data_IF_896525311410
#
_entry.id   IF_896525311410
#
_cell.length_a   1.000
_cell.length_b   1.000
_cell.length_c   1.000
_cell.angle_alpha   90.00
_cell.angle_beta   90.00
_cell.angle_gamma   90.00
#
_symmetry.space_group_name_H-M   'P 1'
#
loop_
_entity.id
_entity.type
_entity.pdbx_description
1 polymer ?
#
# COMPACT_ATOMS: atom_id res chain seq x y z
N UNK A 1 -76.18 -2.51 19.33
CA UNK A 1 -75.41 -2.54 20.54
C UNK A 1 -73.92 -2.49 20.38
N UNK A 2 -72.69 -1.77 19.85
CA UNK A 2 -71.87 -2.31 19.44
C UNK A 2 -71.17 -0.38 19.26
N UNK A 3 -71.85 0.35 19.59
CA UNK A 3 -70.53 1.93 19.25
C UNK A 3 -70.28 2.75 20.20
N UNK A 4 -70.52 2.56 21.22
CA UNK A 4 -70.30 3.44 22.61
C UNK A 4 -68.90 3.21 23.10
N UNK A 5 -68.49 1.55 22.81
CA UNK A 5 -67.09 1.08 23.42
C UNK A 5 -65.83 2.33 22.49
N UNK A 6 -65.79 2.35 21.76
CA UNK A 6 -64.69 3.22 20.72
C UNK A 6 -63.91 4.35 21.31
N UNK A 7 -65.48 5.01 21.97
CA UNK A 7 -65.04 6.74 22.56
C UNK A 7 -64.70 6.73 23.79
N UNK A 8 -64.53 5.47 25.17
CA UNK A 8 -64.27 5.48 25.56
C UNK A 8 -62.48 5.07 25.93
N UNK A 9 -62.24 4.24 24.62
CA UNK A 9 -61.08 3.92 24.83
C UNK A 9 -59.97 4.99 24.27
N UNK A 10 -61.10 6.03 22.99
CA UNK A 10 -60.15 6.85 22.38
C UNK A 10 -59.76 8.60 23.62
N UNK A 11 -60.75 8.52 24.43
CA UNK A 11 -60.72 9.44 25.15
C UNK A 11 -59.78 9.18 26.33
N UNK A 12 -59.87 7.86 26.66
CA UNK A 12 -58.38 7.53 27.61
C UNK A 12 -56.94 7.93 26.82
N UNK A 13 -57.26 7.07 25.67
CA UNK A 13 -55.77 6.95 25.03
C UNK A 13 -55.52 9.16 24.52
N UNK A 14 -56.42 9.69 24.42
CA UNK A 14 -55.96 10.99 24.19
C UNK A 14 -56.28 12.15 25.22
N UNK A 15 -56.33 11.24 26.18
CA UNK A 15 -55.91 12.24 28.01
C UNK A 15 -54.44 12.90 27.67
N UNK A 16 -54.01 13.62 28.20
CA UNK A 16 -52.93 14.30 28.50
C UNK A 16 -51.88 13.58 29.53
N UNK A 17 -53.01 12.85 30.35
CA UNK A 17 -51.79 12.44 31.34
C UNK A 17 -51.19 10.74 30.88
N UNK A 18 -52.63 10.11 29.91
CA UNK A 18 -52.08 8.92 29.27
C UNK A 18 -50.53 9.07 28.28
N UNK A 19 -51.00 10.08 27.90
CA UNK A 19 -49.57 10.49 26.38
C UNK A 19 -48.60 10.82 27.59
N UNK A 20 -48.76 11.10 28.07
CA UNK A 20 -47.07 11.63 28.98
C UNK A 20 -46.85 9.96 30.17
N UNK A 21 -47.49 9.05 30.54
CA UNK A 21 -46.95 7.78 31.23
C UNK A 21 -46.66 7.05 30.25
N UNK A 22 -47.77 6.94 28.75
CA UNK A 22 -46.94 6.48 27.32
C UNK A 22 -45.89 6.81 27.24
N UNK A 23 -45.23 8.33 26.96
CA UNK A 23 -44.13 9.05 26.73
C UNK A 23 -43.37 8.15 27.83
N UNK A 24 -43.28 8.23 29.07
CA UNK A 24 -42.08 7.90 30.49
C UNK A 24 -41.60 6.01 29.44
N UNK A 25 -42.50 5.54 29.34
CA UNK A 25 -42.73 4.04 28.87
C UNK A 25 -41.85 4.08 27.98
N UNK A 26 -42.05 4.80 26.65
CA UNK A 26 -41.55 4.54 25.86
C UNK A 26 -40.17 4.97 25.67
N UNK A 27 -39.93 5.89 26.74
CA UNK A 27 -38.52 6.32 26.76
C UNK A 27 -37.72 5.29 27.56
N UNK A 28 -37.90 5.03 28.38
CA UNK A 28 -37.36 3.73 29.59
C UNK A 28 -37.33 2.41 28.36
N UNK A 29 -38.19 2.09 27.48
CA UNK A 29 -38.00 1.04 26.48
C UNK A 29 -36.68 1.78 25.43
N UNK A 30 -37.29 3.30 24.90
CA UNK A 30 -36.11 2.98 24.11
C UNK A 30 -34.71 2.98 24.90
N UNK A 31 -34.38 3.68 25.98
CA UNK A 31 -33.23 3.49 26.39
C UNK A 31 -32.33 2.48 26.72
N UNK A 32 -33.45 1.14 27.29
CA UNK A 32 -32.87 -0.02 27.57
C UNK A 32 -32.50 -0.83 26.21
N UNK A 33 -33.50 -0.53 25.24
CA UNK A 33 -33.49 -1.04 23.85
C UNK A 33 -31.77 -0.57 22.87
N UNK A 34 -31.75 0.75 23.14
CA UNK A 34 -30.69 1.56 22.76
C UNK A 34 -29.66 0.41 23.47
N UNK A 35 -29.66 0.48 24.51
CA UNK A 35 -28.19 0.12 25.37
C UNK A 35 -27.96 -1.14 25.13
N UNK A 36 -29.04 -2.10 24.99
CA UNK A 36 -28.70 -3.47 24.42
C UNK A 36 -28.53 -3.44 23.07
N UNK A 37 -28.56 -2.46 21.97
CA UNK A 37 -28.22 -2.81 20.69
C UNK A 37 -27.01 -2.60 20.49
N UNK A 38 -26.70 -1.17 20.98
CA UNK A 38 -25.22 -0.70 21.36
C UNK A 38 -24.13 -1.69 21.93
N UNK A 39 -24.64 -2.77 22.67
CA UNK A 39 -23.86 -3.86 23.29
C UNK A 39 -23.19 -5.13 21.91
N UNK A 40 -24.96 -5.61 21.42
CA UNK A 40 -24.81 -5.94 20.65
C UNK A 40 -24.08 -5.51 18.91
N UNK A 41 -23.99 -4.65 18.89
CA UNK A 41 -23.06 -3.84 17.66
C UNK A 41 -21.98 -4.28 18.07
N UNK A 42 -21.44 -3.47 19.19
CA UNK A 42 -20.08 -4.01 19.55
C UNK A 42 -19.57 -5.01 19.69
N UNK A 43 -20.51 -5.94 20.57
CA UNK A 43 -19.54 -7.15 19.99
C UNK A 43 -19.59 -7.84 18.79
N UNK A 44 -20.29 -7.38 17.73
CA UNK A 44 -20.29 -8.04 16.31
C UNK A 44 -18.84 -7.44 15.79
N UNK A 45 -18.67 -5.77 16.10
CA UNK A 45 -17.98 -4.93 15.70
C UNK A 45 -16.08 -6.16 15.99
N UNK A 46 -16.10 -6.29 17.12
CA UNK A 46 -14.81 -6.92 18.21
C UNK A 46 -14.82 -8.39 17.11
N UNK A 47 -16.16 -9.38 16.69
CA UNK A 47 -16.16 -10.41 16.16
C UNK A 47 -15.43 -10.30 14.91
N UNK A 48 -15.82 -9.03 14.07
CA UNK A 48 -14.95 -8.64 12.60
C UNK A 48 -13.71 -8.91 12.83
N UNK A 49 -13.66 -7.62 13.87
CA UNK A 49 -12.19 -7.21 14.18
C UNK A 49 -11.00 -8.59 14.25
N UNK A 50 -11.48 -9.65 15.10
CA UNK A 50 -10.86 -10.84 15.42
C UNK A 50 -10.32 -11.77 14.24
N UNK A 51 -11.78 -11.71 13.46
CA UNK A 51 -11.83 -12.42 12.52
C UNK A 51 -10.85 -11.51 11.27
N UNK A 52 -10.54 -10.25 11.43
CA UNK A 52 -9.75 -9.85 10.27
C UNK A 52 -8.58 -9.76 10.48
N UNK A 53 -8.15 -9.94 11.90
CA UNK A 53 -6.91 -9.86 12.73
C UNK A 53 -6.57 -11.61 12.49
N UNK A 54 -7.00 -12.55 12.55
CA UNK A 54 -6.40 -13.71 11.83
C UNK A 54 -6.58 -14.17 10.50
N UNK A 55 -7.36 -13.67 9.98
CA UNK A 55 -7.19 -13.60 8.46
C UNK A 55 -5.65 -12.71 8.05
N UNK A 56 -5.30 -11.92 8.71
CA UNK A 56 -4.08 -11.32 8.60
C UNK A 56 -3.27 -11.81 9.49
N UNK A 57 -2.96 -12.82 10.30
CA UNK A 57 -1.81 -13.26 10.98
C UNK A 57 -2.01 -14.72 10.06
N UNK A 58 -2.89 -15.34 9.54
CA UNK A 58 -2.68 -16.78 8.54
C UNK A 58 -1.95 -15.95 7.14
N UNK A 59 -2.08 -14.91 6.92
CA UNK A 59 -1.31 -14.48 5.51
C UNK A 59 0.01 -14.17 6.00
N UNK A 60 0.52 -13.18 7.33
CA UNK A 60 1.62 -13.19 7.42
C UNK A 60 2.54 -14.49 8.11
N UNK A 61 1.90 -15.47 7.94
CA UNK A 61 2.79 -17.13 8.40
C UNK A 61 3.20 -17.32 6.82
N UNK A 62 1.93 -17.30 5.87
CA UNK A 62 2.15 -18.01 4.50
C UNK A 62 3.31 -17.54 4.34
N UNK A 63 3.36 -15.87 4.49
CA UNK A 63 4.61 -15.27 3.16
C UNK A 63 5.98 -15.50 4.47
N UNK A 64 5.63 -15.67 5.50
CA UNK A 64 7.30 -15.88 6.66
C UNK A 64 7.78 -17.32 5.99
N UNK A 65 6.75 -18.02 5.97
CA UNK A 65 6.79 -19.78 4.78
C UNK A 65 8.08 -19.33 3.81
N UNK A 66 7.43 -18.60 2.84
CA UNK A 66 7.36 -18.36 1.68
C UNK A 66 9.44 -17.58 1.57
N UNK A 67 9.19 -16.72 2.76
CA UNK A 67 10.44 -16.00 2.87
C UNK A 67 11.53 -17.56 3.69
N UNK A 68 11.52 -18.00 4.73
CA UNK A 68 12.01 -19.04 4.80
C UNK A 68 12.52 -20.48 3.84
N UNK A 69 11.85 -20.65 3.24
CA UNK A 69 11.99 -21.37 1.77
C UNK A 69 12.78 -21.22 1.08
N UNK A 70 13.03 -19.99 0.80
CA UNK A 70 13.61 -19.16 0.06
C UNK A 70 14.79 -18.81 0.51
N UNK A 71 15.25 -18.38 1.90
CA UNK A 71 16.58 -18.09 2.72
C UNK A 71 17.26 -19.55 2.48
N UNK A 72 16.44 -21.01 2.94
CA UNK A 72 16.55 -22.18 3.21
C UNK A 72 17.13 -22.80 1.61
N UNK A 73 16.92 -22.22 0.62
CA UNK A 73 17.02 -22.91 -0.74
C UNK A 73 18.66 -22.56 -1.38
N UNK A 74 18.47 -23.28 -2.28
CA UNK A 74 20.20 -23.58 -2.96
C UNK A 74 20.05 -21.78 -3.51
N UNK A 75 19.35 -21.91 -4.48
CA UNK A 75 19.20 -20.38 -4.45
C UNK A 75 19.47 -19.00 -4.18
N UNK A 76 19.52 -19.09 -2.80
CA UNK A 76 19.78 -17.75 -1.71
C UNK A 76 20.99 -18.00 -1.82
N UNK A 77 21.52 -19.11 -1.55
CA UNK A 77 23.42 -19.66 -1.72
C UNK A 77 23.86 -19.42 -2.94
N UNK A 78 23.36 -19.07 -3.97
CA UNK A 78 23.57 -18.93 -4.86
C UNK A 78 23.72 -17.59 -5.22
N UNK A 79 22.49 -16.97 -5.42
CA UNK A 79 22.43 -15.33 -5.26
C UNK A 79 23.49 -14.43 -4.18
N UNK A 80 23.60 -15.01 -3.07
CA UNK A 80 24.52 -14.54 -2.29
C UNK A 80 25.85 -14.62 -2.72
N UNK A 81 26.42 -15.84 -3.06
CA UNK A 81 27.70 -16.18 -4.20
C UNK A 81 27.76 -15.75 -5.12
N UNK A 82 26.99 -14.71 -6.11
CA UNK A 82 26.90 -13.82 -6.76
C UNK A 82 27.58 -12.46 -6.58
N UNK A 83 26.83 -12.38 -5.54
CA UNK A 83 26.67 -10.67 -5.03
C UNK A 83 27.49 -10.68 -3.81
N UNK A 84 28.07 -11.36 -3.16
CA UNK A 84 28.97 -11.27 -2.32
C UNK A 84 30.42 -11.48 -2.47
N UNK A 85 30.35 -12.63 -2.56
CA UNK A 85 31.64 -13.19 -3.08
C UNK A 85 32.00 -12.96 -5.04
N UNK A 86 31.32 -12.27 -5.91
CA UNK A 86 31.66 -12.52 -7.01
C UNK A 86 31.98 -13.60 -7.52
N UNK A 87 31.58 -14.68 -6.99
CA UNK A 87 31.60 -16.16 -7.31
C UNK A 87 30.44 -16.41 -8.97
N UNK A 88 31.28 -17.63 -9.36
CA UNK A 88 30.20 -17.99 -10.26
C UNK A 88 29.82 -19.54 -10.51
N UNK A 89 29.22 -19.62 -10.98
CA UNK A 89 28.50 -21.44 -11.26
C UNK A 89 29.93 -21.94 -12.30
N UNK A 90 29.76 -23.33 -12.21
CA UNK A 90 30.98 -24.16 -13.06
C UNK A 90 30.45 -24.33 -14.18
N UNK A 91 31.46 -23.72 -14.96
CA UNK A 91 31.14 -23.61 -16.83
C UNK A 91 30.85 -21.84 -17.57
N UNK A 92 30.46 -21.16 -16.34
CA UNK A 92 30.51 -19.65 -16.57
C UNK A 92 31.49 -19.35 -17.10
N UNK A 93 31.99 -18.53 -18.18
CA UNK A 93 32.94 -17.25 -18.27
C UNK A 93 33.07 -15.89 -17.47
N UNK A 94 33.70 -15.57 -17.20
CA UNK A 94 33.67 -13.88 -16.73
C UNK A 94 34.55 -13.16 -17.49
N UNK A 95 34.48 -12.20 -18.21
CA UNK A 95 35.16 -11.47 -18.81
C UNK A 95 35.09 -10.43 -17.27
N UNK A 96 36.86 -9.90 -17.62
CA UNK A 96 37.50 -8.57 -16.63
C UNK A 96 37.39 -7.72 -17.81
N UNK A 97 36.42 -6.22 -17.76
CA UNK A 97 37.03 -5.39 -18.45
C UNK A 97 37.97 -4.84 -17.20
N UNK A 98 39.38 -4.70 -17.80
CA UNK A 98 40.71 -4.40 -17.53
C UNK A 98 40.31 -2.40 -18.09
N UNK A 99 39.89 -1.62 -17.44
CA UNK A 99 39.96 -0.01 -18.14
C UNK A 99 41.21 -0.07 -18.56
N UNK A 100 41.83 0.39 -19.97
CA UNK A 100 43.07 0.05 -20.18
C UNK A 100 43.45 1.98 -19.93
N UNK A 101 43.15 2.32 -19.52
CA UNK A 101 43.15 3.68 -18.77
C UNK A 101 43.45 4.11 -17.71
N UNK A 102 43.53 3.19 -16.93
CA UNK A 102 44.79 3.11 -15.87
C UNK A 102 45.97 3.24 -15.83
N UNK A 103 47.35 2.73 -16.89
CA UNK A 103 48.02 2.69 -16.69
C UNK A 103 48.92 4.63 -17.24
N UNK A 104 47.78 5.27 -17.52
CA UNK A 104 48.43 6.74 -17.82
C UNK A 104 47.85 7.66 -17.08
N UNK A 105 47.57 7.13 -15.63
CA UNK A 105 46.58 8.18 -14.54
C UNK A 105 47.87 8.97 -14.33
N UNK A 106 48.75 9.28 -15.34
CA UNK A 106 50.12 10.18 -14.62
C UNK A 106 49.77 12.04 -15.85
N UNK A 107 49.14 12.52 -15.02
CA UNK A 107 49.14 13.77 -15.53
C UNK A 107 47.56 14.37 -16.52
N UNK A 108 46.84 15.37 -15.52
CA UNK A 108 45.67 15.87 -16.50
C UNK A 108 44.25 15.39 -16.85
N UNK A 109 43.90 15.71 -15.63
CA UNK A 109 41.75 15.53 -15.62
C UNK A 109 41.61 16.15 -16.77
N UNK A 110 41.37 15.69 -18.06
CA UNK A 110 40.12 16.38 -18.82
C UNK A 110 39.76 15.11 -19.72
N UNK A 111 38.37 14.99 -19.06
CA UNK A 111 37.50 14.14 -19.27
C UNK A 111 36.96 14.41 -20.98
N UNK A 112 37.98 13.44 -21.83
CA UNK A 112 37.58 13.81 -23.15
C UNK A 112 36.87 12.48 -23.44
N UNK A 113 35.70 12.30 -23.44
CA UNK A 113 34.50 11.60 -24.14
C UNK A 113 34.78 11.85 -25.41
N UNK A 114 35.07 11.10 -26.42
CA UNK A 114 35.13 11.79 -27.78
C UNK A 114 33.64 11.24 -27.99
N UNK A 115 33.26 12.56 -29.00
CA UNK A 115 32.16 12.14 -29.43
C UNK A 115 32.05 12.68 -31.03
N UNK A 116 32.11 12.18 -31.79
CA UNK A 116 32.42 12.24 -33.05
C UNK A 116 30.78 12.90 -33.41
N UNK A 117 30.87 14.28 -33.67
CA UNK A 117 30.26 15.45 -33.82
C UNK A 117 31.04 16.76 -33.33
N UNK A 118 31.43 17.71 -33.76
CA UNK A 118 31.97 18.93 -33.61
C UNK A 118 31.05 19.92 -32.30
N UNK A 119 29.85 19.50 -32.24
CA UNK A 119 28.86 20.07 -31.21
C UNK A 119 29.23 20.47 -30.07
N UNK A 120 29.68 21.43 -29.41
CA UNK A 120 30.09 21.66 -27.71
C UNK A 120 28.66 21.99 -26.86
N UNK A 121 27.74 21.51 -26.96
CA UNK A 121 27.01 21.24 -26.29
C UNK A 121 26.52 20.66 -25.04
N UNK A 122 26.35 20.99 -23.75
CA UNK A 122 26.67 20.32 -22.36
C UNK A 122 25.58 19.30 -22.75
N UNK A 123 26.05 18.35 -21.92
CA UNK A 123 25.34 17.04 -21.38
C UNK A 123 23.78 17.15 -20.93
N UNK A 124 23.05 17.93 -20.38
CA UNK A 124 22.05 18.51 -19.67
C UNK A 124 21.37 18.85 -20.33
N UNK A 125 21.83 19.82 -21.38
CA UNK A 125 20.84 20.30 -22.56
C UNK A 125 20.57 19.22 -23.98
N UNK A 126 21.24 18.06 -23.96
CA UNK A 126 21.02 17.03 -24.87
C UNK A 126 20.07 16.30 -24.10
N UNK A 127 20.33 16.32 -22.83
CA UNK A 127 19.23 15.33 -22.24
C UNK A 127 17.55 16.10 -22.37
N UNK A 128 17.52 17.35 -22.16
CA UNK A 128 16.33 18.35 -22.16
C UNK A 128 16.05 18.45 -23.56
N UNK A 129 16.51 18.28 -24.68
CA UNK A 129 16.08 17.86 -25.98
C UNK A 129 15.73 16.40 -26.49
N UNK A 130 16.17 15.42 -25.69
CA UNK A 130 16.15 14.25 -25.87
C UNK A 130 14.09 14.44 -25.41
N UNK A 131 14.25 15.01 -23.94
CA UNK A 131 12.85 13.99 -23.67
C UNK A 131 11.90 15.37 -24.38
N UNK A 132 11.79 16.48 -24.89
CA UNK A 132 10.96 17.48 -25.79
C UNK A 132 10.92 16.51 -27.15
N UNK A 133 11.58 15.71 -27.26
CA UNK A 133 11.74 14.97 -28.77
C UNK A 133 11.92 16.23 -30.35
N UNK A 134 12.51 17.11 -29.52
CA UNK A 134 13.44 18.33 -30.45
C UNK A 134 14.64 18.09 -31.39
N UNK A 135 15.05 18.21 -32.43
CA UNK A 135 16.43 18.21 -32.89
C UNK A 135 17.05 19.53 -32.22
N UNK A 136 18.35 18.61 -32.32
CA UNK A 136 19.75 19.61 -31.98
C UNK A 136 19.36 20.96 -32.52
N UNK A 137 20.20 21.84 -32.20
CA UNK A 137 20.06 23.01 -32.92
C UNK A 137 20.88 23.14 -34.25
N UNK A 138 21.21 23.13 -35.45
CA UNK A 138 22.24 22.94 -36.18
C UNK A 138 22.88 24.45 -36.42
N UNK A 139 24.21 24.44 -37.04
CA UNK A 139 24.45 26.02 -36.80
C UNK A 139 24.10 25.98 -38.66
N UNK A 140 23.32 26.71 -39.09
CA UNK A 140 23.55 27.26 -40.42
C UNK A 140 24.56 28.50 -40.33
N UNK A 141 25.59 28.09 -41.42
CA UNK A 141 26.85 29.01 -41.40
C UNK A 141 26.92 30.18 -42.04
#
# INVERSE_FOLDING_TARGET
MKREQQSSVRRFFASRSFLIVALIIMTLFTLGFARAYYQDYKVKQQINQLEDEVKSLENKKIESIEILKYVTSDKYVEDKARTELNMKAEGEQVIFIQDLNEENRGEGINDEYGTEDGQTISNPVKWFYYFIHKSLPTREQ
#
